data_IF_592913902115
#
_entry.id   IF_592913902115
#
_cell.length_a   1.000
_cell.length_b   1.000
_cell.length_c   1.000
_cell.angle_alpha   90.00
_cell.angle_beta   90.00
_cell.angle_gamma   90.00
#
_symmetry.space_group_name_H-M   'P 1'
#
loop_
_entity.id
_entity.type
_entity.pdbx_description
1 polymer ?
#
# COMPACT_ATOMS: atom_id res chain seq x y z
N UNK A 1 5.98 -25.99 4.35
CA UNK A 1 5.49 -25.47 3.40
C UNK A 1 5.41 -24.33 2.60
N UNK A 2 5.40 -23.82 1.63
CA UNK A 2 6.03 -22.40 1.06
C UNK A 2 6.25 -21.56 1.95
N UNK A 3 4.78 -21.10 2.45
CA UNK A 3 3.95 -20.09 3.35
C UNK A 3 5.01 -20.12 4.69
N UNK A 4 4.89 -21.33 5.38
CA UNK A 4 5.62 -21.54 6.67
C UNK A 4 7.50 -21.10 6.20
N UNK A 5 8.16 -21.16 4.69
CA UNK A 5 9.42 -20.76 4.18
C UNK A 5 9.55 -19.33 4.44
N UNK A 6 8.25 -18.82 3.83
CA UNK A 6 8.12 -17.22 3.66
C UNK A 6 7.92 -16.65 4.92
N UNK A 7 7.64 -16.79 6.18
CA UNK A 7 7.44 -16.24 7.19
C UNK A 7 9.10 -16.67 8.30
N UNK A 8 9.81 -18.02 7.95
CA UNK A 8 11.01 -18.33 8.52
C UNK A 8 12.05 -17.26 8.17
N UNK A 9 11.86 -16.40 6.85
CA UNK A 9 12.94 -15.51 6.22
C UNK A 9 12.40 -13.98 6.63
N UNK A 10 11.15 -14.13 7.64
CA UNK A 10 10.57 -12.59 7.91
C UNK A 10 9.87 -12.15 6.69
N UNK A 11 9.77 -12.66 5.78
CA UNK A 11 8.50 -12.71 4.48
C UNK A 11 7.24 -12.23 5.21
N UNK A 12 6.31 -11.61 4.45
CA UNK A 12 4.87 -11.85 4.36
C UNK A 12 4.19 -12.39 3.42
N UNK A 13 3.17 -13.39 3.75
CA UNK A 13 2.64 -13.88 2.68
C UNK A 13 1.02 -13.42 1.95
N UNK A 14 0.68 -13.09 1.09
CA UNK A 14 -0.28 -12.16 0.71
C UNK A 14 -0.67 -13.18 -0.48
N UNK A 15 -2.15 -13.05 -0.35
CA UNK A 15 -3.33 -13.79 -1.96
C UNK A 15 -3.87 -12.61 -2.73
N UNK A 16 -3.21 -12.87 -3.64
CA UNK A 16 -2.80 -11.56 -4.48
C UNK A 16 -4.27 -11.40 -5.81
N UNK A 17 -4.91 -10.50 -5.88
CA UNK A 17 -6.01 -10.41 -6.71
C UNK A 17 -6.73 -11.77 -7.04
N UNK A 18 -7.57 -11.72 -6.25
CA UNK A 18 -8.33 -13.22 -6.56
C UNK A 18 -9.67 -13.07 -7.36
N UNK A 19 -9.82 -12.16 -8.20
CA UNK A 19 -11.03 -11.83 -9.13
C UNK A 19 -10.01 -11.66 -9.91
N UNK A 20 -9.00 -11.67 -10.32
CA UNK A 20 -8.14 -11.23 -11.83
C UNK A 20 -8.51 -12.16 -12.48
N UNK A 21 -9.00 -11.66 -14.18
CA UNK A 21 -9.38 -12.76 -15.43
C UNK A 21 -7.84 -12.34 -16.27
N UNK A 22 -7.30 -13.49 -16.47
CA UNK A 22 -6.60 -13.60 -17.47
C UNK A 22 -6.79 -13.50 -18.92
N UNK A 23 -5.96 -12.05 -19.53
CA UNK A 23 -6.48 -11.77 -20.82
C UNK A 23 -6.08 -12.34 -21.88
N UNK A 24 -5.29 -13.72 -21.87
CA UNK A 24 -4.59 -14.57 -23.00
C UNK A 24 -5.83 -15.39 -23.74
N UNK A 25 -7.00 -14.67 -23.67
CA UNK A 25 -7.94 -15.78 -25.02
C UNK A 25 -8.95 -16.32 -23.91
N UNK A 26 -9.23 -16.23 -22.74
CA UNK A 26 -9.98 -16.89 -21.92
C UNK A 26 -10.41 -16.02 -20.69
N UNK A 27 -12.06 -15.85 -20.86
CA UNK A 27 -13.03 -15.08 -20.49
C UNK A 27 -13.02 -15.64 -18.56
N UNK A 28 -12.03 -16.30 -18.08
CA UNK A 28 -12.19 -17.50 -16.89
C UNK A 28 -11.43 -16.02 -15.59
N UNK A 29 -11.54 -16.00 -14.37
CA UNK A 29 -10.91 -16.01 -13.67
C UNK A 29 -9.56 -16.85 -13.34
N UNK A 30 -8.71 -16.46 -13.10
CA UNK A 30 -7.36 -17.01 -13.29
C UNK A 30 -6.95 -18.11 -11.93
N UNK A 31 -7.86 -16.93 -10.41
CA UNK A 31 -8.39 -18.59 -9.55
C UNK A 31 -9.78 -18.48 -9.89
N UNK A 32 -10.43 -19.88 -9.88
CA UNK A 32 -11.46 -20.34 -9.56
C UNK A 32 -12.21 -19.64 -8.48
N UNK A 33 -13.56 -20.18 -8.72
CA UNK A 33 -14.69 -19.41 -7.15
C UNK A 33 -14.33 -20.61 -6.34
N UNK A 34 -14.10 -21.71 -7.09
CA UNK A 34 -13.60 -23.19 -6.18
C UNK A 34 -12.09 -23.19 -5.41
N UNK A 35 -11.22 -22.62 -6.31
CA UNK A 35 -9.91 -22.26 -5.69
C UNK A 35 -9.66 -21.16 -4.68
N UNK A 36 -10.55 -19.81 -4.68
CA UNK A 36 -10.95 -19.22 -3.68
C UNK A 36 -11.79 -19.28 -2.73
N UNK A 37 -12.46 -20.09 -2.67
CA UNK A 37 -13.07 -20.82 -1.42
C UNK A 37 -12.25 -21.46 -0.89
N UNK A 38 -11.31 -22.32 -1.22
CA UNK A 38 -10.37 -23.41 -0.60
C UNK A 38 -9.04 -22.53 -0.21
N UNK A 39 -8.80 -21.25 -0.40
CA UNK A 39 -7.60 -20.70 -0.25
C UNK A 39 -8.14 -19.64 1.16
N UNK A 40 -9.41 -18.98 0.96
CA UNK A 40 -9.91 -18.62 2.01
C UNK A 40 -10.69 -19.20 3.23
N UNK A 41 -11.11 -20.77 3.60
CA UNK A 41 -11.03 -21.36 3.84
C UNK A 41 -9.53 -22.28 4.87
N UNK A 42 -8.51 -22.33 4.10
CA UNK A 42 -7.10 -22.56 4.58
C UNK A 42 -6.90 -21.33 5.27
N UNK A 43 -7.48 -20.35 5.21
CA UNK A 43 -6.98 -19.19 5.84
C UNK A 43 -5.50 -18.77 6.75
N UNK A 44 -4.87 -19.56 5.24
CA UNK A 44 -2.98 -20.22 5.80
C UNK A 44 -2.08 -18.78 5.66
N UNK A 45 -2.89 -17.57 4.37
CA UNK A 45 -1.91 -16.61 4.13
C UNK A 45 -1.87 -15.35 5.13
N UNK A 46 -0.68 -14.36 5.45
CA UNK A 46 -1.66 -13.39 6.23
C UNK A 46 -1.91 -11.88 5.45
N UNK A 47 -2.09 -11.63 4.68
CA UNK A 47 -2.60 -10.65 4.55
C UNK A 47 -3.50 -10.92 2.80
N UNK A 48 -4.51 -9.74 2.51
CA UNK A 48 -5.15 -9.81 1.50
C UNK A 48 -5.06 -8.70 0.21
N UNK A 49 -4.97 -9.44 -0.78
CA UNK A 49 -4.98 -8.07 -1.34
C UNK A 49 -6.32 -7.99 -2.21
N UNK A 50 -7.04 -6.17 -1.93
CA UNK A 50 -8.35 -6.02 -1.95
C UNK A 50 -8.42 -6.06 -3.78
N UNK A 51 -7.15 -5.91 -4.56
CA UNK A 51 -7.19 -6.21 -5.95
C UNK A 51 -6.81 -4.48 -6.46
N UNK A 52 -6.25 -5.13 -7.75
CA UNK A 52 -5.72 -3.58 -8.68
C UNK A 52 -6.87 -2.72 -8.97
N UNK A 53 -6.65 -1.41 -8.17
CA UNK A 53 -8.03 -0.92 -8.42
C UNK A 53 -8.24 -0.02 -9.49
N UNK A 54 -9.82 0.66 -9.46
CA UNK A 54 -10.39 1.11 -10.69
C UNK A 54 -11.07 -0.19 -11.62
N UNK A 55 -11.16 -1.24 -11.24
CA UNK A 55 -12.00 -2.20 -11.70
C UNK A 55 -13.13 -2.46 -11.22
N UNK A 56 -13.97 -3.51 -11.60
CA UNK A 56 -15.00 -4.44 -10.78
C UNK A 56 -14.57 -5.51 -9.59
N UNK A 57 -13.15 -5.59 -9.93
CA UNK A 57 -12.64 -6.30 -9.43
C UNK A 57 -12.17 -6.14 -7.89
N UNK A 58 -12.48 -4.84 -7.42
CA UNK A 58 -12.40 -3.93 -6.12
C UNK A 58 -13.43 -4.34 -5.36
N UNK A 59 -14.72 -3.84 -6.23
CA UNK A 59 -15.72 -3.76 -5.93
C UNK A 59 -16.55 -5.66 -5.21
N UNK A 60 -15.80 -6.64 -6.29
CA UNK A 60 -16.26 -7.73 -6.00
C UNK A 60 -15.60 -8.45 -4.51
N UNK A 61 -14.01 -7.99 -4.56
CA UNK A 61 -13.01 -8.07 -3.42
C UNK A 61 -13.67 -7.45 -2.20
N UNK A 62 -13.72 -6.13 -2.18
CA UNK A 62 -14.38 -5.37 -1.07
C UNK A 62 -16.18 -6.91 -0.80
N UNK A 63 -17.12 -6.57 -1.77
CA UNK A 63 -18.01 -7.42 -1.16
C UNK A 63 -18.27 -8.71 -0.45
N UNK A 64 -16.63 -9.72 -1.31
CA UNK A 64 -16.40 -10.85 -0.81
C UNK A 64 -15.58 -10.78 0.63
N UNK A 65 -15.03 -9.46 1.28
CA UNK A 65 -14.23 -9.42 2.07
C UNK A 65 -15.82 -9.48 3.33
N UNK A 66 -17.00 -8.65 3.07
CA UNK A 66 -17.81 -8.57 3.84
C UNK A 66 -17.93 -9.47 4.33
N UNK A 67 -18.91 -9.96 3.27
CA UNK A 67 -19.38 -11.63 3.55
C UNK A 67 -18.13 -12.86 4.45
N UNK A 68 -17.01 -12.58 4.15
CA UNK A 68 -16.31 -13.30 5.04
C UNK A 68 -15.61 -12.96 6.71
N UNK A 69 -15.52 -11.40 6.73
CA UNK A 69 -15.87 -10.94 7.67
C UNK A 69 -17.20 -11.25 8.78
N UNK A 70 -18.25 -11.47 8.05
CA UNK A 70 -19.57 -11.93 9.07
C UNK A 70 -19.30 -13.08 9.27
N UNK A 71 -18.71 -14.20 8.68
CA UNK A 71 -18.36 -15.29 9.26
C UNK A 71 -16.92 -15.68 9.87
N UNK A 72 -16.67 -14.46 10.25
CA UNK A 72 -15.53 -14.55 11.12
C UNK A 72 -13.61 -14.29 11.11
N UNK A 73 -13.91 -14.36 9.34
CA UNK A 73 -12.31 -14.21 8.91
C UNK A 73 -11.87 -12.90 8.90
N UNK A 74 -10.78 -12.16 8.82
CA UNK A 74 -9.62 -11.62 9.48
C UNK A 74 -8.33 -11.49 8.87
N UNK A 75 -8.23 -10.51 8.20
CA UNK A 75 -6.62 -10.40 7.09
C UNK A 75 -6.68 -9.04 6.90
N UNK A 76 -5.61 -8.32 7.24
CA UNK A 76 -5.07 -7.21 6.74
C UNK A 76 -5.43 -6.75 5.60
N UNK A 77 -5.41 -5.96 4.48
CA UNK A 77 -5.71 -5.34 3.06
C UNK A 77 -4.80 -4.89 2.79
N UNK A 78 -4.35 -5.11 1.82
CA UNK A 78 -3.09 -4.80 0.84
C UNK A 78 -3.69 -4.19 -0.70
N UNK A 79 -3.11 -3.04 -0.93
CA UNK A 79 -2.98 -2.38 -2.48
C UNK A 79 -1.81 -2.50 -2.97
N UNK A 80 -1.73 -3.51 -4.15
CA UNK A 80 -0.94 -3.12 -5.05
C UNK A 80 -1.03 -2.95 -6.51
N UNK A 81 -0.08 -2.14 -6.87
CA UNK A 81 0.08 -1.73 -8.57
C UNK A 81 -0.62 -2.97 -9.23
N UNK A 82 0.29 -3.99 -8.84
CA UNK A 82 0.79 -5.49 -10.06
C UNK A 82 1.33 -4.60 -11.45
N UNK A 83 2.71 -3.66 -11.08
CA UNK A 83 3.02 -2.77 -12.14
C UNK A 83 3.97 -3.42 -12.96
N UNK A 84 3.88 -3.33 -14.07
CA UNK A 84 4.19 -4.26 -15.15
C UNK A 84 4.81 -3.32 -16.79
N UNK A 85 4.44 -1.79 -16.20
CA UNK A 85 4.96 -0.76 -17.49
C UNK A 85 5.48 -0.21 -17.39
N UNK A 86 6.04 1.11 -18.06
CA UNK A 86 7.42 1.68 -17.77
C UNK A 86 6.92 3.42 -16.86
N UNK A 87 8.30 3.86 -16.24
CA UNK A 87 7.60 4.69 -14.99
C UNK A 87 7.02 5.97 -15.52
N UNK A 88 6.85 6.21 -16.56
CA UNK A 88 5.97 7.35 -16.68
C UNK A 88 4.48 7.01 -17.11
N UNK A 89 3.61 5.75 -16.69
CA UNK A 89 2.60 5.50 -16.54
C UNK A 89 1.73 6.01 -15.83
N UNK A 90 0.68 6.70 -15.77
CA UNK A 90 -0.01 7.40 -15.10
C UNK A 90 -0.76 6.45 -13.65
N UNK A 91 -0.96 5.12 -14.28
CA UNK A 91 -1.31 4.18 -13.61
C UNK A 91 -0.40 3.52 -12.12
N UNK A 92 0.63 3.89 -12.17
CA UNK A 92 1.94 3.54 -11.06
C UNK A 92 1.32 4.18 -9.26
N UNK A 93 0.84 5.11 -9.34
CA UNK A 93 0.19 5.55 -8.12
C UNK A 93 -1.07 5.15 -8.31
N UNK A 94 -2.26 4.57 -8.57
CA UNK A 94 -3.25 3.86 -8.67
C UNK A 94 -3.51 3.40 -7.49
N UNK A 95 -2.91 2.38 -6.74
CA UNK A 95 -3.22 1.04 -5.60
C UNK A 95 -1.67 1.08 -5.10
N UNK A 96 -1.54 1.21 -3.98
CA UNK A 96 -0.86 1.39 -2.33
C UNK A 96 -1.28 1.01 -1.28
N UNK A 97 -0.23 0.49 -0.13
CA UNK A 97 -0.49 0.36 0.68
C UNK A 97 -0.03 1.62 1.48
N UNK A 98 -0.97 2.31 2.61
CA UNK A 98 -0.07 3.08 3.55
C UNK A 98 -0.02 2.24 5.50
N UNK A 99 1.02 2.02 5.19
CA UNK A 99 1.70 1.29 6.32
C UNK A 99 2.15 2.32 7.70
N UNK A 100 1.34 2.07 8.93
CA UNK A 100 2.08 2.91 10.12
C UNK A 100 3.51 1.74 10.99
N UNK A 101 4.60 1.56 10.25
CA UNK A 101 5.32 0.88 10.45
C UNK A 101 6.49 1.98 11.28
N UNK A 102 7.05 1.82 12.80
CA UNK A 102 7.87 2.70 13.66
C UNK A 102 9.21 3.10 12.98
N UNK A 103 9.44 2.62 11.60
CA UNK A 103 10.69 2.23 11.09
C UNK A 103 10.64 1.59 9.11
N UNK A 104 10.94 2.33 8.43
CA UNK A 104 11.03 1.66 7.12
C UNK A 104 11.94 0.30 7.16
N UNK A 105 11.96 -0.79 7.67
CA UNK A 105 12.58 -2.14 7.56
C UNK A 105 11.51 -3.15 7.32
N UNK A 106 11.96 -4.42 6.36
CA UNK A 106 10.99 -5.36 6.41
C UNK A 106 10.27 -6.06 7.45
N UNK A 107 11.08 -5.89 8.68
CA UNK A 107 10.41 -6.52 10.18
C UNK A 107 9.48 -5.66 10.27
N UNK A 108 9.53 -4.63 10.63
CA UNK A 108 8.72 -3.40 11.22
C UNK A 108 7.55 -3.29 10.12
N UNK A 109 7.46 -3.41 8.68
CA UNK A 109 6.68 -3.00 7.68
C UNK A 109 5.43 -4.74 8.05
N UNK A 110 5.95 -5.57 7.78
CA UNK A 110 5.77 -7.09 7.98
C UNK A 110 4.94 -7.08 9.45
N UNK A 111 5.46 -6.85 10.60
CA UNK A 111 4.67 -6.82 11.91
C UNK A 111 3.76 -5.69 12.27
N UNK A 112 3.54 -4.37 11.00
CA UNK A 112 2.69 -3.40 11.63
C UNK A 112 1.37 -4.19 10.42
N UNK A 113 1.77 -4.48 9.45
CA UNK A 113 0.55 -5.28 8.67
C UNK A 113 0.18 -6.24 9.20
N UNK A 114 0.82 -7.60 9.67
CA UNK A 114 0.43 -8.92 10.85
C UNK A 114 -0.54 -7.82 11.71
N UNK A 115 -0.30 -6.75 12.23
CA UNK A 115 -1.28 -5.91 13.22
C UNK A 115 -2.73 -5.00 12.79
N UNK A 116 -2.91 -5.29 11.50
CA UNK A 116 -3.78 -4.64 10.92
C UNK A 116 -3.27 -2.83 10.89
N UNK A 117 -1.83 -2.57 11.00
CA UNK A 117 -1.67 -0.76 11.02
C UNK A 117 -1.53 -0.59 9.61
N UNK A 118 -2.56 -0.94 8.55
CA UNK A 118 -2.03 -0.50 7.16
C UNK A 118 -3.94 -0.51 6.97
N UNK A 119 -3.62 0.08 5.48
CA UNK A 119 -4.94 0.46 4.55
C UNK A 119 -4.56 0.24 3.50
N UNK A 120 -5.13 -0.72 2.52
CA UNK A 120 -4.96 -0.46 0.96
C UNK A 120 -5.62 0.78 0.72
N UNK A 121 -4.98 1.58 -0.15
CA UNK A 121 -5.32 2.72 -1.26
C UNK A 121 -5.53 2.51 -2.36
N UNK A 122 -6.62 3.09 -2.88
CA UNK A 122 -7.20 2.96 -4.56
C UNK A 122 -7.74 3.94 -4.99
N UNK A 123 -7.33 4.76 -6.15
CA UNK A 123 -7.90 5.55 -7.33
C UNK A 123 -6.84 6.45 -7.43
N UNK A 124 -6.72 7.59 -8.14
CA UNK A 124 -5.94 8.48 -8.79
C UNK A 124 -6.25 9.84 -8.93
N UNK A 125 -7.15 10.31 -9.05
CA UNK A 125 -8.06 11.61 -8.04
C UNK A 125 -8.75 11.67 -6.63
N UNK A 126 -9.63 10.65 -6.57
CA UNK A 126 -10.33 10.56 -5.13
C UNK A 126 -10.31 8.87 -4.98
N UNK A 127 -8.99 9.47 -4.11
CA UNK A 127 -8.35 7.53 -3.54
C UNK A 127 -9.54 7.27 -2.49
N UNK A 128 -9.82 6.21 -2.66
CA UNK A 128 -10.35 5.71 -1.49
C UNK A 128 -9.51 4.48 -0.71
N UNK A 129 -9.66 4.23 0.47
CA UNK A 129 -8.92 3.46 1.67
C UNK A 129 -9.80 2.56 2.17
N UNK A 130 -9.32 1.29 2.43
CA UNK A 130 -9.97 0.13 3.01
C UNK A 130 -9.15 -0.40 3.99
N UNK A 131 -9.47 -0.76 5.20
CA UNK A 131 -9.09 -1.34 6.45
C UNK A 131 -10.15 -0.84 7.80
N UNK A 132 -8.86 -1.12 8.90
CA UNK A 132 -10.05 -0.91 10.27
C UNK A 132 -10.59 0.16 10.59
N UNK A 133 -11.74 0.40 10.61
CA UNK A 133 -12.58 1.62 10.87
C UNK A 133 -11.93 2.95 11.73
N UNK A 134 -11.23 2.86 12.98
CA UNK A 134 -10.34 3.22 13.39
C UNK A 134 -9.08 3.87 12.51
N UNK A 135 -8.53 3.23 12.02
CA UNK A 135 -7.36 3.63 11.63
C UNK A 135 -7.50 4.32 10.03
N UNK A 136 -8.18 4.25 9.76
CA UNK A 136 -9.02 4.78 8.35
C UNK A 136 -9.16 6.45 8.81
N UNK A 137 -10.08 6.78 9.50
CA UNK A 137 -9.94 8.19 10.22
C UNK A 137 -8.61 8.86 10.24
N UNK A 138 -7.35 8.00 10.63
CA UNK A 138 -6.33 8.80 10.48
C UNK A 138 -5.64 8.60 9.14
N UNK A 139 -5.85 7.85 8.72
CA UNK A 139 -5.01 7.37 6.82
C UNK A 139 -6.04 8.36 5.99
N UNK A 140 -7.01 8.86 6.29
CA UNK A 140 -7.61 9.81 5.27
C UNK A 140 -7.44 11.74 5.54
N UNK A 141 -6.80 11.41 7.35
CA UNK A 141 -6.36 12.65 6.82
C UNK A 141 -4.70 12.98 6.50
N UNK A 142 -3.93 11.62 6.64
CA UNK A 142 -2.56 11.67 5.85
C UNK A 142 -3.07 11.96 4.85
N UNK A 143 -3.67 11.18 3.67
CA UNK A 143 -4.05 11.18 2.21
C UNK A 143 -4.36 13.04 2.11
N UNK A 144 -5.13 13.39 2.87
CA UNK A 144 -5.75 14.89 2.53
C UNK A 144 -4.91 15.72 2.78
N UNK A 145 -4.22 16.04 3.42
CA UNK A 145 -3.09 16.88 4.72
C UNK A 145 -1.90 16.95 4.98
N UNK A 146 -1.42 15.69 4.61
CA UNK A 146 0.15 15.03 5.08
C UNK A 146 0.59 14.91 3.92
N UNK A 147 0.29 13.79 3.15
CA UNK A 147 1.20 13.46 2.05
C UNK A 147 1.42 14.44 0.41
N UNK A 148 0.07 15.29 0.81
CA UNK A 148 0.05 16.21 -0.67
C UNK A 148 1.22 17.32 -0.77
N UNK A 149 1.52 17.41 0.49
CA UNK A 149 2.51 18.42 1.23
C UNK A 149 3.43 17.85 1.02
N UNK A 150 3.80 16.44 1.94
CA UNK A 150 5.43 16.11 2.14
C UNK A 150 5.70 15.30 0.64
N UNK A 151 4.60 15.22 -0.44
CA UNK A 151 5.47 14.62 -1.84
C UNK A 151 5.32 15.72 -2.93
N UNK A 152 4.89 16.66 -2.59
CA UNK A 152 5.26 17.96 -3.38
C UNK A 152 7.24 18.27 -2.63
N UNK A 153 7.66 18.28 -1.34
CA UNK A 153 9.15 18.82 -0.98
C UNK A 153 9.90 17.40 -1.74
N UNK A 154 9.40 16.39 -1.63
CA UNK A 154 9.91 15.06 -2.16
C UNK A 154 10.12 15.27 -3.43
N UNK A 155 9.06 15.40 -4.24
CA UNK A 155 8.75 15.70 -5.83
C UNK A 155 10.00 16.91 -6.49
N UNK A 156 9.74 17.57 -5.79
CA UNK A 156 11.17 19.08 -5.57
C UNK A 156 12.58 18.91 -5.43
N UNK A 157 12.73 17.69 -4.31
CA UNK A 157 14.38 17.54 -4.41
C UNK A 157 14.67 16.60 -4.94
N UNK A 158 13.70 15.20 -5.36
CA UNK A 158 13.65 14.22 -6.70
C UNK A 158 14.39 15.02 -8.24
N UNK A 159 13.22 16.05 -8.59
CA UNK A 159 13.98 17.03 -9.81
C UNK A 159 15.20 17.38 -9.56
N UNK A 160 15.78 18.17 -8.66
CA UNK A 160 17.15 18.23 -8.32
C UNK A 160 17.94 17.24 -8.30
N UNK A 161 17.94 16.28 -7.36
CA UNK A 161 18.54 15.32 -7.70
C UNK A 161 18.56 14.83 -9.22
N UNK A 162 18.00 14.71 -9.90
CA UNK A 162 17.91 14.13 -11.38
C UNK A 162 18.46 15.28 -11.99
N UNK A 163 18.69 16.96 -12.17
CA UNK A 163 19.65 17.76 -12.59
C UNK A 163 20.79 17.66 -12.08
N UNK A 164 21.24 17.48 -10.67
CA UNK A 164 22.56 17.33 -10.54
C UNK A 164 23.24 15.98 -10.69
N UNK A 165 22.32 14.34 -10.99
CA UNK A 165 22.68 13.35 -12.05
C UNK A 165 23.02 14.30 -13.19
N UNK A 166 22.76 14.60 -13.84
CA UNK A 166 22.75 15.05 -15.52
C UNK A 166 24.54 15.82 -15.54
N UNK A 167 24.80 16.74 -14.04
CA UNK A 167 25.95 17.23 -14.36
C UNK A 167 25.76 18.98 -13.86
N UNK A 168 24.09 19.64 -13.23
CA UNK A 168 24.29 20.49 -12.71
C UNK A 168 24.76 20.93 -11.77
N UNK A 169 25.47 21.98 -11.54
CA UNK A 169 26.85 22.46 -10.03
C UNK A 169 25.66 23.21 -9.38
N UNK A 170 25.99 23.48 -8.20
CA UNK A 170 25.50 24.28 -6.92
C UNK A 170 24.20 23.86 -6.67
N UNK A 171 23.58 22.93 -6.84
CA UNK A 171 22.11 22.56 -6.22
C UNK A 171 22.12 21.63 -4.84
N UNK A 172 23.43 21.19 -4.26
CA UNK A 172 23.60 20.88 -2.98
C UNK A 172 22.82 21.68 -1.74
N UNK A 173 22.95 22.79 -1.47
CA UNK A 173 22.14 23.06 -0.40
C UNK A 173 20.96 23.42 -0.65
N UNK A 174 19.92 23.13 -1.98
CA UNK A 174 18.27 23.50 -1.66
C UNK A 174 18.10 21.99 -1.74
N UNK A 175 19.01 21.10 -2.30
CA UNK A 175 18.71 19.59 -2.00
C UNK A 175 18.65 19.08 -0.27
N UNK A 176 19.62 19.61 0.37
CA UNK A 176 19.47 19.85 1.51
C UNK A 176 18.63 20.64 2.12
N UNK A 177 18.27 21.57 2.28
CA UNK A 177 17.01 22.59 2.31
C UNK A 177 15.87 21.52 3.11
N UNK A 178 15.41 20.77 1.16
CA UNK A 178 14.74 20.57 0.94
C UNK A 178 14.57 18.94 2.34
N UNK A 179 15.08 18.34 1.94
CA UNK A 179 15.60 17.33 3.17
C UNK A 179 15.26 17.29 4.21
N UNK A 180 16.28 19.09 5.11
CA UNK A 180 15.34 19.30 6.71
C UNK A 180 14.03 19.63 6.32
N UNK A 181 13.34 19.99 5.73
CA UNK A 181 11.64 20.56 5.48
C UNK A 181 11.32 18.88 5.50
N UNK A 182 11.12 17.67 4.64
CA UNK A 182 10.90 16.53 4.50
C UNK A 182 10.74 15.91 5.85
N UNK A 183 11.96 16.01 6.29
CA UNK A 183 12.35 15.70 8.29
C UNK A 183 11.41 16.01 9.13
N UNK A 184 11.65 17.74 9.23
CA UNK A 184 10.69 18.77 10.37
C UNK A 184 9.05 17.75 9.74
N UNK A 185 8.77 17.77 7.92
CA UNK A 185 7.10 17.31 8.01
C UNK A 185 6.88 15.75 8.76
N UNK A 186 7.87 15.31 8.79
CA UNK A 186 7.53 13.58 9.06
C UNK A 186 8.13 13.55 10.73
N UNK A 187 9.02 14.33 10.81
CA UNK A 187 8.91 14.87 12.56
C UNK A 187 7.45 14.94 13.54
N UNK A 188 6.78 15.82 12.62
CA UNK A 188 5.29 16.77 12.83
C UNK A 188 4.59 15.59 13.43
N UNK A 189 4.60 14.24 12.79
CA UNK A 189 3.66 13.39 13.04
C UNK A 189 4.05 12.41 14.02
N UNK A 190 5.61 12.69 14.60
CA UNK A 190 5.41 11.51 15.71
C UNK A 190 4.90 12.59 17.16
N UNK A 191 4.12 11.30 17.74
CA UNK A 191 3.18 12.52 19.00
C UNK A 191 4.50 12.52 20.22
N UNK A 192 4.53 13.88 20.63
CA UNK A 192 5.91 14.35 21.62
C UNK A 192 4.99 14.20 22.53
N UNK A 193 5.34 13.13 23.60
CA UNK A 193 5.03 13.45 24.79
C UNK A 193 4.21 14.43 25.56
N UNK A 194 5.81 15.34 25.37
CA UNK A 194 5.50 16.67 26.31
C UNK A 194 4.10 17.80 25.60
N UNK A 195 3.62 17.42 24.69
CA UNK A 195 2.94 18.22 23.78
C UNK A 195 1.23 17.81 24.03
N UNK A 196 1.08 18.24 25.89
CA UNK A 196 -0.33 18.87 25.94
C UNK A 196 0.02 18.70 27.61
#
# INVERSE_FOLDING_TARGET
MLLDKIREVGGLSVYCHPYWRCFAGRSHYNATPLLNELVFKSNRFEALELGNCETYRTALMNARYCELCHDGFQKPLIGASDYHGHFEDEFLPSVYTVVLAPECSQEAVCQAIRQEYCAAVAGTVDVMSFGPFRLLKYIIFLLKYFFPRHDRLCQQQGELLLRALQGEENLELEIQRLKQEITACQKALKYSPEGR
#
